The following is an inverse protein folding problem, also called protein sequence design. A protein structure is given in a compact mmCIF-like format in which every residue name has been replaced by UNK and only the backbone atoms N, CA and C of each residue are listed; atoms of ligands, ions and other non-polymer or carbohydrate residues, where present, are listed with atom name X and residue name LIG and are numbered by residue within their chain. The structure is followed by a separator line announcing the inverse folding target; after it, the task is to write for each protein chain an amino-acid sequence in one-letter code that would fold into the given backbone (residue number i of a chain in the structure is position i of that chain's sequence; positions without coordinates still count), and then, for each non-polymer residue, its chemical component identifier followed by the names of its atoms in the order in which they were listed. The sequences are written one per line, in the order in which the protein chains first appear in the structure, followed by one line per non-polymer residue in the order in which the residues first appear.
data_IF_429449302007
#
_entry.id   IF_429449302007
#
_cell.length_a   1.000
_cell.length_b   1.000
_cell.length_c   1.000
_cell.angle_alpha   90.00
_cell.angle_beta   90.00
_cell.angle_gamma   90.00
#
_symmetry.space_group_name_H-M   'P 1'
#
loop_
_entity.id
_entity.type
_entity.pdbx_description
1 polymer ?
#
# COMPACT_ATOMS: atom_id res chain seq x y z
N UNK A 1 -2.27 -2.65 18.45
CA UNK A 1 -1.11 -3.12 18.01
C UNK A 1 -0.28 -2.45 16.84
N UNK A 2 0.42 -1.73 16.73
CA UNK A 2 1.07 -0.91 15.67
C UNK A 2 2.43 -2.23 14.43
N UNK A 3 1.87 -2.02 13.19
CA UNK A 3 2.83 -2.53 12.88
C UNK A 3 3.41 -1.83 11.79
N UNK A 4 4.21 -2.36 10.79
CA UNK A 4 4.88 -1.37 9.89
C UNK A 4 4.72 -2.29 8.77
N UNK A 5 4.78 -1.98 7.26
CA UNK A 5 4.45 -2.67 6.15
C UNK A 5 5.38 -1.91 5.39
N UNK A 6 6.27 -2.41 4.32
CA UNK A 6 6.72 -2.03 3.09
C UNK A 6 6.27 -2.76 1.83
N UNK A 7 5.77 -2.12 1.26
CA UNK A 7 4.67 -2.22 0.17
C UNK A 7 5.12 -2.08 -1.52
N UNK A 8 5.85 -3.02 -2.01
CA UNK A 8 5.71 -2.37 -3.82
C UNK A 8 5.11 -3.19 -4.67
N UNK A 9 4.45 -2.30 -5.78
CA UNK A 9 3.59 -2.39 -7.02
C UNK A 9 4.05 -2.97 -8.17
N UNK A 10 3.65 -4.05 -8.26
CA UNK A 10 4.28 -4.24 -10.06
C UNK A 10 3.04 -4.38 -11.14
N UNK A 11 2.27 -3.20 -11.56
CA UNK A 11 1.65 -3.13 -12.24
C UNK A 11 1.89 -3.44 -13.86
N UNK A 12 1.29 -4.58 -14.40
CA UNK A 12 1.58 -5.57 -16.17
C UNK A 12 1.20 -4.74 -17.28
N UNK A 13 1.54 -3.83 -17.16
CA UNK A 13 1.38 -2.57 -18.27
C UNK A 13 2.48 -1.59 -18.76
N UNK A 14 2.74 -1.49 -19.77
CA UNK A 14 3.63 -0.51 -20.14
C UNK A 14 2.92 0.76 -19.54
N UNK A 15 1.76 1.36 -19.30
CA UNK A 15 1.73 2.47 -17.91
C UNK A 15 1.20 2.47 -16.93
N UNK A 16 2.49 1.77 -16.22
CA UNK A 16 2.14 1.35 -14.55
C UNK A 16 2.31 2.67 -13.98
N UNK A 17 2.87 3.84 -14.18
CA UNK A 17 2.88 4.91 -13.18
C UNK A 17 1.44 5.21 -12.74
N UNK A 18 0.34 5.51 -13.44
CA UNK A 18 -0.96 6.37 -12.88
C UNK A 18 -1.19 4.80 -12.04
N UNK A 19 -1.12 3.67 -12.25
CA UNK A 19 -1.88 2.56 -11.47
C UNK A 19 -1.05 2.83 -9.96
N UNK A 20 0.29 3.07 -10.02
CA UNK A 20 0.63 3.41 -8.52
C UNK A 20 0.17 4.00 -8.00
N UNK A 21 0.30 5.49 -8.71
CA UNK A 21 0.33 6.40 -8.00
C UNK A 21 -1.23 7.16 -7.50
N UNK A 22 -2.40 5.96 -8.07
CA UNK A 22 -3.58 6.24 -7.89
C UNK A 22 -3.22 5.28 -6.63
N UNK A 23 -3.05 4.02 -6.26
CA UNK A 23 -2.95 3.41 -5.39
C UNK A 23 -2.45 3.90 -4.00
N UNK A 24 -1.23 4.75 -3.77
CA UNK A 24 -0.58 5.42 -3.33
C UNK A 24 -1.55 6.77 -2.67
N UNK A 25 -2.10 7.14 -3.70
CA UNK A 25 -3.08 8.36 -3.41
C UNK A 25 -4.18 7.87 -2.39
N UNK A 26 -4.99 6.58 -2.91
CA UNK A 26 -5.45 5.98 -1.90
C UNK A 26 -5.20 5.68 -0.37
N UNK A 27 -4.24 4.86 -0.86
CA UNK A 27 -3.43 4.58 0.41
C UNK A 27 -3.54 6.29 1.57
N UNK A 28 -2.61 6.90 1.23
CA UNK A 28 -2.31 8.10 1.63
C UNK A 28 -3.98 8.96 2.28
N UNK A 29 -4.58 8.85 1.63
CA UNK A 29 -6.17 9.00 1.95
C UNK A 29 -6.68 9.11 3.27
N UNK A 30 -6.25 8.16 4.03
CA UNK A 30 -6.22 7.48 5.34
C UNK A 30 -5.57 8.33 6.19
N UNK A 31 -6.51 8.86 6.82
CA UNK A 31 -5.26 9.83 7.90
C UNK A 31 -4.66 9.13 9.17
N UNK A 32 -5.45 7.81 9.21
CA UNK A 32 -4.92 6.65 10.62
C UNK A 32 -4.16 6.12 10.26
N UNK A 33 -2.90 6.39 8.93
CA UNK A 33 -1.66 5.91 8.66
C UNK A 33 -1.06 6.41 8.12
N UNK A 34 0.24 6.54 8.98
CA UNK A 34 1.59 7.27 8.62
C UNK A 34 2.23 6.40 7.31
N UNK A 35 2.34 7.22 6.35
CA UNK A 35 2.07 7.04 4.57
C UNK A 35 3.82 7.53 4.19
N UNK A 36 4.97 6.92 3.61
CA UNK A 36 6.19 7.05 3.42
C UNK A 36 6.59 6.30 2.05
N UNK A 37 6.52 7.06 1.15
CA UNK A 37 6.74 6.68 -0.02
C UNK A 37 8.07 7.31 -0.70
N UNK A 38 9.10 6.44 -1.11
CA UNK A 38 10.27 5.98 -1.35
C UNK A 38 10.51 5.66 -2.88
N UNK A 39 11.58 5.78 -3.24
CA UNK A 39 11.60 5.72 -4.78
C UNK A 39 11.53 4.03 -5.20
N UNK A 40 11.39 3.34 -4.23
CA UNK A 40 11.15 1.67 -4.69
C UNK A 40 10.32 1.25 -4.28
N UNK A 41 10.07 1.92 -2.89
CA UNK A 41 8.47 0.88 -2.61
C UNK A 41 8.02 2.56 -1.71
N UNK A 42 6.67 2.04 -1.16
CA UNK A 42 6.04 2.48 0.06
C UNK A 42 6.13 2.06 1.61
N UNK A 43 5.89 2.67 2.29
CA UNK A 43 5.94 2.41 3.91
C UNK A 43 4.65 3.03 4.52
N UNK A 44 4.37 1.64 5.25
CA UNK A 44 3.28 2.35 5.97
C UNK A 44 2.97 2.07 7.14
N UNK A 45 2.50 2.78 8.56
CA UNK A 45 2.55 2.72 9.77
C UNK A 45 1.45 2.87 10.21
N UNK A 46 0.61 2.23 11.14
CA UNK A 46 -0.18 2.20 11.77
C UNK A 46 -0.74 1.00 12.40
N UNK A 47 -1.93 0.69 13.02
CA UNK A 47 -2.88 -0.08 13.82
C UNK A 47 -3.24 -1.49 13.11
N UNK A 48 -2.70 -2.39 13.59
CA UNK A 48 -2.77 -3.67 12.36
C UNK A 48 -4.29 -3.66 11.63
N UNK A 49 -5.35 -3.61 12.71
CA UNK A 49 -6.38 -3.26 12.20
C UNK A 49 -6.74 -2.55 10.72
N UNK A 50 -6.23 -1.21 10.79
CA UNK A 50 -6.06 0.01 9.99
C UNK A 50 -5.54 -0.30 8.66
N UNK A 51 -4.41 -0.75 9.16
CA UNK A 51 -3.13 -1.57 8.24
C UNK A 51 -3.96 -2.65 7.30
N UNK A 52 -4.26 -3.64 7.19
CA UNK A 52 -4.77 -4.99 6.94
C UNK A 52 -5.86 -4.02 5.95
N UNK A 53 -7.32 -3.35 7.18
CA UNK A 53 -8.32 -3.07 6.25
C UNK A 53 -8.36 -2.10 5.40
N UNK A 54 -7.04 -1.11 5.49
CA UNK A 54 -6.76 -0.29 4.04
C UNK A 54 -6.03 -1.08 3.00
N UNK A 55 -5.15 -2.11 3.06
CA UNK A 55 -4.82 -2.78 2.29
C UNK A 55 -5.53 -4.03 1.29
N UNK A 56 -6.37 -4.38 2.08
CA UNK A 56 -7.17 -5.27 0.90
C UNK A 56 -8.87 -4.32 0.71
N UNK A 57 -9.26 -3.06 1.01
CA UNK A 57 -9.43 -2.24 0.11
C UNK A 57 -9.18 -1.74 -0.72
N UNK A 58 -7.93 -1.40 -0.92
CA UNK A 58 -7.17 -0.47 -1.88
C UNK A 58 -6.39 -1.28 -2.95
N UNK A 59 -6.05 -3.14 -2.10
CA UNK A 59 -5.43 -3.93 -3.25
C UNK A 59 -6.50 -4.06 -4.28
N UNK A 60 -7.77 -3.80 -3.97
CA UNK A 60 -8.70 -4.80 -4.57
C UNK A 60 -9.35 -4.00 -5.32
N UNK A 61 -9.54 -2.64 -5.11
CA UNK A 61 -9.75 -1.46 -5.88
C UNK A 61 -8.57 -1.26 -7.32
N UNK A 62 -7.13 -1.68 -6.95
CA UNK A 62 -6.57 -1.82 -7.92
C UNK A 62 -6.50 -2.73 -9.02
N UNK A 63 -7.02 -4.11 -8.45
CA UNK A 63 -7.32 -5.26 -9.44
C UNK A 63 -8.64 -5.48 -10.34
N UNK A 64 -9.72 -4.49 -9.29
CA UNK A 64 -10.56 -4.33 -10.26
C UNK A 64 -11.03 -3.43 -11.13
N UNK A 65 -9.97 -2.13 -11.13
CA UNK A 65 -9.79 -0.98 -12.08
C UNK A 65 -9.02 -0.79 -12.76
N UNK A 66 -8.16 -1.86 -12.62
CA UNK A 66 -6.80 -1.00 -13.15
C UNK A 66 -6.30 -2.97 -13.94
N UNK A 67 -5.17 -2.06 -14.58
CA UNK A 67 -4.26 -3.89 -15.20
C UNK A 67 -4.17 -5.00 -14.05
N UNK A 68 -3.41 -6.66 -14.51
CA UNK A 68 -2.83 -7.04 -14.01
C UNK A 68 -1.82 -6.38 -12.96
N UNK A 69 -1.72 -7.05 -11.69
CA UNK A 69 -0.46 -6.23 -11.09
C UNK A 69 -0.10 -7.53 -10.07
N UNK A 70 0.79 -6.84 -9.70
CA UNK A 70 1.62 -7.89 -8.67
C UNK A 70 2.11 -7.01 -7.35
N UNK A 71 1.92 -7.22 -6.14
CA UNK A 71 2.45 -6.63 -4.99
C UNK A 71 3.12 -7.68 -3.76
N UNK A 72 3.86 -6.78 -3.22
CA UNK A 72 5.22 -7.91 -2.78
C UNK A 72 4.96 -6.58 -1.88
N UNK A 73 4.62 -7.57 -0.51
CA UNK A 73 4.74 -6.97 1.13
C UNK A 73 5.39 -7.59 1.90
N UNK A 74 6.13 -6.51 2.79
CA UNK A 74 6.82 -7.07 3.96
C UNK A 74 6.46 -6.58 5.23
N UNK A 75 5.83 -7.81 6.49
CA UNK A 75 5.20 -7.08 7.46
C UNK A 75 5.90 -7.02 8.81
N UNK A 76 6.43 -6.07 9.28
CA UNK A 76 6.84 -6.38 10.66
C UNK A 76 6.21 -5.72 11.77
N UNK A 77 6.53 -6.52 13.05
CA UNK A 77 5.69 -6.14 14.29
C UNK A 77 5.51 -6.90 15.86
N UNK A 78 5.74 -6.66 16.63
CA UNK A 78 5.10 -5.03 16.54
C UNK A 78 6.24 -4.04 16.67
N UNK A 79 5.82 -2.88 15.84
CA UNK A 79 5.97 -1.83 15.71
C UNK A 79 6.47 -0.91 16.79
N UNK A 80 7.33 -1.04 17.46
CA UNK A 80 7.72 0.29 18.66
C UNK A 80 7.93 1.37 18.49
N UNK A 81 7.23 2.24 17.68
CA UNK A 81 7.25 3.87 17.62
C UNK A 81 7.15 4.56 18.97
#
# INVERSE_FOLDING_TARGET
MKIAVEISMYPLTAEYLPAIQGFIDRVKANENLDVLVNTMSTQILGEIEEVFGTLQREIRASFESGPRAVFVTKFLGPASM
#
